data_IF_824990291992
#
_entry.id   IF_824990291992
#
_cell.length_a   1.000
_cell.length_b   1.000
_cell.length_c   1.000
_cell.angle_alpha   90.00
_cell.angle_beta   90.00
_cell.angle_gamma   90.00
#
_symmetry.space_group_name_H-M   'P 1'
#
loop_
_entity.id
_entity.type
_entity.pdbx_description
1 polymer ?
#
# COMPACT_ATOMS: atom_id res chain seq x y z
N UNK A 1 -28.32 -17.57 29.19
CA UNK A 1 -28.98 -18.04 27.45
C UNK A 1 -27.84 -17.21 26.99
N UNK A 2 -26.84 -18.11 26.02
CA UNK A 2 -25.27 -17.44 25.26
C UNK A 2 -26.02 -17.78 23.76
N UNK A 3 -26.18 -16.68 23.56
CA UNK A 3 -26.13 -16.14 21.94
C UNK A 3 -25.29 -16.31 21.23
N UNK A 4 -25.00 -17.24 20.43
CA UNK A 4 -23.96 -17.69 19.34
C UNK A 4 -24.64 -16.77 18.12
N UNK A 5 -23.75 -15.73 17.89
CA UNK A 5 -24.19 -14.87 16.41
C UNK A 5 -23.15 -16.16 15.31
N UNK A 6 -23.51 -16.75 14.45
CA UNK A 6 -22.97 -17.39 13.46
C UNK A 6 -23.68 -16.14 12.67
N UNK A 7 -22.37 -15.86 11.67
CA UNK A 7 -22.88 -15.03 10.24
C UNK A 7 -21.53 -15.47 9.29
N UNK A 8 -23.05 -15.75 7.98
CA UNK A 8 -22.85 -16.31 6.81
C UNK A 8 -21.93 -15.21 6.20
N UNK A 9 -21.08 -15.67 5.63
CA UNK A 9 -20.24 -14.77 4.14
C UNK A 9 -21.09 -15.27 2.93
N UNK A 10 -22.06 -14.66 2.27
CA UNK A 10 -22.43 -15.03 0.56
C UNK A 10 -21.15 -14.55 -0.18
N UNK A 11 -20.34 -15.17 -0.66
CA UNK A 11 -19.76 -14.93 -2.23
C UNK A 11 -20.88 -14.75 -3.28
N UNK A 12 -20.43 -13.44 -4.05
CA UNK A 12 -21.26 -13.37 -5.27
C UNK A 12 -19.62 -13.20 -6.26
N UNK A 13 -19.80 -14.06 -7.27
CA UNK A 13 -18.97 -14.48 -8.61
C UNK A 13 -19.24 -13.54 -9.32
N UNK A 14 -18.50 -12.51 -10.03
CA UNK A 14 -18.85 -12.11 -11.32
C UNK A 14 -17.38 -11.88 -12.28
N UNK A 15 -17.56 -12.73 -13.17
CA UNK A 15 -16.91 -13.12 -14.39
C UNK A 15 -17.43 -12.26 -15.63
N UNK A 16 -16.33 -12.02 -16.29
CA UNK A 16 -16.33 -11.10 -18.08
C UNK A 16 -15.47 -9.82 -17.81
N UNK A 17 -14.79 -10.04 -19.26
CA UNK A 17 -14.60 -10.60 -20.44
C UNK A 17 -12.79 -10.02 -21.05
N UNK A 18 -12.07 -10.79 -21.68
CA UNK A 18 -11.41 -10.54 -22.26
C UNK A 18 -11.14 -9.72 -23.70
N UNK A 19 -10.43 -8.69 -24.09
CA UNK A 19 -10.18 -8.23 -25.41
C UNK A 19 -9.08 -8.51 -26.12
N UNK A 20 -8.31 -9.03 -26.71
CA UNK A 20 -7.23 -8.86 -27.87
C UNK A 20 -7.30 -7.44 -28.78
N UNK A 21 -5.98 -6.89 -28.91
CA UNK A 21 -5.86 -6.01 -30.15
C UNK A 21 -4.76 -6.33 -30.73
N UNK A 22 -4.36 -6.81 -31.86
CA UNK A 22 -2.84 -7.22 -32.65
C UNK A 22 -2.94 -6.33 -33.44
N UNK A 23 -1.87 -5.22 -33.89
CA UNK A 23 -1.64 -4.60 -35.11
C UNK A 23 0.13 -5.39 -35.49
N UNK A 24 0.08 -4.94 -36.33
CA UNK A 24 1.66 -5.96 -37.14
C UNK A 24 1.91 -4.73 -37.71
N UNK A 25 3.50 -5.01 -37.76
CA UNK A 25 4.38 -4.12 -38.58
C UNK A 25 4.90 -3.71 -40.00
N UNK A 26 5.12 -2.79 -40.48
CA UNK A 26 6.01 -2.37 -41.32
C UNK A 26 5.89 -0.51 -41.98
N UNK A 27 7.23 -0.45 -42.46
CA UNK A 27 8.88 -0.89 -43.39
C UNK A 27 9.38 0.42 -43.82
N UNK A 28 11.18 0.18 -43.75
CA UNK A 28 11.50 0.82 -44.98
C UNK A 28 12.14 2.12 -44.58
N UNK A 29 13.29 2.41 -44.53
CA UNK A 29 14.08 3.57 -44.96
C UNK A 29 15.76 3.21 -44.88
N UNK A 30 16.29 3.37 -46.39
CA UNK A 30 17.81 3.16 -46.68
C UNK A 30 18.89 4.01 -45.75
N UNK A 31 20.44 3.74 -45.61
CA UNK A 31 21.15 4.14 -45.06
C UNK A 31 22.24 4.57 -47.10
N UNK A 32 22.93 5.92 -46.87
CA UNK A 32 23.85 6.36 -48.13
C UNK A 32 24.71 6.20 -47.57
N UNK A 33 25.93 5.49 -48.19
CA UNK A 33 27.65 5.64 -48.19
C UNK A 33 28.25 7.10 -47.99
N UNK A 34 29.33 6.88 -47.20
CA UNK A 34 30.07 8.26 -46.71
C UNK A 34 31.11 9.27 -47.76
N UNK A 35 31.99 9.74 -47.62
CA UNK A 35 32.82 9.38 -46.25
C UNK A 35 33.74 10.88 -45.98
N UNK A 36 34.47 11.24 -45.35
CA UNK A 36 35.85 11.94 -44.58
C UNK A 36 36.21 11.44 -43.14
N UNK A 37 37.96 10.86 -43.36
CA UNK A 37 38.13 10.44 -42.24
C UNK A 37 38.89 11.92 -41.64
N UNK A 38 38.44 12.55 -40.45
CA UNK A 38 39.34 13.38 -39.74
C UNK A 38 40.42 12.64 -39.11
N UNK A 39 41.78 13.65 -38.49
CA UNK A 39 43.01 12.57 -37.67
C UNK A 39 42.75 12.25 -36.64
N UNK A 40 43.24 11.20 -36.11
CA UNK A 40 43.68 10.25 -34.87
C UNK A 40 43.75 11.57 -33.90
N UNK A 41 42.01 11.53 -33.04
CA UNK A 41 42.31 12.07 -31.64
C UNK A 41 42.75 11.14 -30.95
N UNK A 42 43.72 11.60 -30.27
CA UNK A 42 44.27 10.54 -28.97
C UNK A 42 42.94 9.46 -28.31
N UNK A 43 43.12 8.40 -27.97
CA UNK A 43 42.14 8.08 -27.32
C UNK A 43 42.07 8.78 -25.65
N UNK A 44 40.84 8.51 -25.64
CA UNK A 44 40.08 8.73 -24.06
C UNK A 44 39.95 7.31 -23.83
N UNK A 45 40.72 6.97 -22.08
CA UNK A 45 40.80 5.55 -21.52
C UNK A 45 39.06 5.53 -21.17
N UNK A 46 38.94 3.76 -21.59
CA UNK A 46 37.03 3.49 -22.15
C UNK A 46 37.01 3.66 -20.25
N UNK A 47 35.92 4.72 -20.12
CA UNK A 47 34.57 4.79 -19.25
C UNK A 47 34.34 3.02 -18.95
N UNK A 48 33.93 3.07 -17.67
CA UNK A 48 33.22 1.53 -17.43
C UNK A 48 32.49 1.76 -18.00
N UNK A 49 31.96 0.66 -19.23
CA UNK A 49 30.98 0.80 -20.15
C UNK A 49 29.50 0.08 -18.91
N UNK A 50 28.77 1.44 -18.49
CA UNK A 50 27.75 1.07 -17.88
C UNK A 50 26.96 -0.49 -18.75
N UNK A 51 26.85 -1.28 -18.11
CA UNK A 51 25.95 -2.67 -18.08
C UNK A 51 24.53 -2.03 -18.05
N UNK A 52 23.63 -1.42 -19.42
CA UNK A 52 22.29 -1.60 -19.39
C UNK A 52 22.05 -2.96 -18.84
N UNK A 53 21.77 -2.90 -17.41
CA UNK A 53 20.49 -4.06 -17.00
C UNK A 53 19.75 -4.61 -18.20
N UNK A 54 19.49 -5.67 -19.04
CA UNK A 54 18.76 -6.26 -19.72
C UNK A 54 17.53 -6.00 -18.60
N UNK A 55 16.04 -5.47 -19.56
CA UNK A 55 14.88 -5.00 -18.48
C UNK A 55 14.85 -7.04 -18.13
N UNK A 56 14.19 -6.78 -16.98
CA UNK A 56 13.96 -8.26 -15.92
C UNK A 56 12.54 -8.59 -16.80
N UNK A 57 12.26 -10.12 -17.03
CA UNK A 57 11.33 -10.80 -17.89
C UNK A 57 10.10 -10.67 -16.56
N UNK A 58 8.84 -10.36 -17.67
CA UNK A 58 7.47 -9.70 -16.33
C UNK A 58 7.71 -11.19 -15.77
N UNK A 59 7.64 -10.89 -14.14
CA UNK A 59 7.67 -11.58 -13.11
C UNK A 59 5.81 -12.32 -13.08
N UNK A 60 5.87 -13.40 -12.70
CA UNK A 60 4.67 -14.36 -12.48
C UNK A 60 3.86 -13.87 -10.93
N UNK A 61 2.98 -13.66 -11.47
CA UNK A 61 1.78 -13.62 -9.56
C UNK A 61 2.21 -14.68 -8.76
N UNK A 62 3.21 -15.52 -8.83
CA UNK A 62 3.51 -16.45 -7.96
C UNK A 62 4.66 -16.06 -6.92
N UNK A 63 5.74 -15.80 -8.09
CA UNK A 63 6.64 -14.55 -7.93
C UNK A 63 6.28 -12.85 -7.15
N UNK A 64 5.27 -12.21 -7.77
CA UNK A 64 4.88 -10.84 -7.00
C UNK A 64 3.81 -11.46 -5.87
N UNK A 65 4.17 -13.21 -4.76
CA UNK A 65 3.92 -12.77 -3.89
C UNK A 65 4.83 -13.00 -2.82
N UNK A 66 5.84 -13.31 -2.90
CA UNK A 66 7.05 -13.39 -2.51
C UNK A 66 7.97 -12.10 -2.02
N UNK A 67 7.48 -11.71 -1.00
CA UNK A 67 7.19 -10.52 -0.37
C UNK A 67 8.79 -10.31 0.35
N UNK A 68 9.05 -11.53 0.67
CA UNK A 68 10.58 -11.70 1.53
C UNK A 68 11.79 -10.86 0.95
N UNK A 69 12.14 -10.00 2.20
CA UNK A 69 13.15 -8.98 1.82
C UNK A 69 13.34 -8.06 3.29
N UNK A 70 14.44 -7.14 3.04
CA UNK A 70 14.31 -5.73 3.64
C UNK A 70 14.20 -4.65 2.57
N UNK A 71 12.63 -3.98 3.47
CA UNK A 71 12.28 -2.93 2.44
C UNK A 71 12.49 -1.37 3.13
N UNK A 72 12.79 -0.48 2.64
CA UNK A 72 12.74 0.59 3.30
C UNK A 72 12.41 2.00 2.52
N UNK A 73 11.07 2.59 3.79
CA UNK A 73 9.67 3.66 3.41
C UNK A 73 10.83 4.62 2.15
N UNK A 74 10.28 4.69 0.98
CA UNK A 74 10.23 5.86 0.08
C UNK A 74 9.19 6.83 0.58
N UNK A 75 9.91 7.81 1.36
CA UNK A 75 8.95 8.95 1.69
C UNK A 75 8.73 9.94 0.63
N UNK A 76 9.20 9.73 -0.53
CA UNK A 76 8.88 10.60 -1.94
C UNK A 76 8.20 9.90 -2.94
N UNK A 77 7.74 8.80 -2.96
CA UNK A 77 6.60 8.09 -3.26
C UNK A 77 5.53 7.89 -2.57
N UNK A 78 5.64 7.86 -1.28
CA UNK A 78 4.53 7.40 -0.38
C UNK A 78 3.82 9.08 -0.07
N UNK A 79 2.86 8.66 0.50
CA UNK A 79 1.45 9.47 0.80
C UNK A 79 1.74 10.40 1.73
N UNK A 80 1.83 11.19 2.29
CA UNK A 80 1.64 12.34 3.91
C UNK A 80 0.90 11.84 4.39
N UNK A 81 0.38 11.31 5.30
CA UNK A 81 -0.80 10.75 6.16
C UNK A 81 -1.70 12.33 6.50
N UNK A 82 -1.09 13.41 6.78
CA UNK A 82 -1.47 14.83 7.55
C UNK A 82 -2.13 15.31 5.74
N UNK A 83 -1.58 15.32 5.02
CA UNK A 83 -1.98 15.80 3.83
C UNK A 83 -3.04 15.22 3.61
N UNK A 84 -3.64 13.71 3.65
CA UNK A 84 -4.71 13.04 3.15
C UNK A 84 -5.62 13.22 3.60
N UNK A 85 -5.24 13.19 5.08
CA UNK A 85 -6.55 13.49 6.55
C UNK A 85 -7.16 15.21 6.14
N UNK A 86 -6.59 15.79 5.55
CA UNK A 86 -6.57 17.45 5.09
C UNK A 86 -7.56 17.58 3.65
N UNK A 87 -7.24 16.79 2.76
CA UNK A 87 -7.64 16.49 1.59
C UNK A 87 -9.42 15.54 1.79
N UNK A 88 -9.27 14.90 2.49
CA UNK A 88 -10.80 14.53 3.02
C UNK A 88 -11.69 15.38 3.62
N UNK A 89 -11.02 15.87 4.43
CA UNK A 89 -11.68 17.15 5.68
C UNK A 89 -12.40 18.26 4.53
N UNK A 90 -11.62 18.49 3.48
CA UNK A 90 -11.63 19.74 2.86
C UNK A 90 -12.81 18.46 1.39
N UNK A 91 -13.03 17.36 1.22
CA UNK A 91 -14.11 17.44 0.33
C UNK A 91 -15.40 16.78 1.23
N UNK A 92 -15.19 16.65 2.58
CA UNK A 92 -16.59 16.50 3.16
C UNK A 92 -16.68 18.04 2.94
N UNK A 93 -15.97 19.02 3.74
CA UNK A 93 -16.85 20.42 3.88
C UNK A 93 -17.49 21.19 2.52
N UNK A 94 -16.71 20.30 1.04
CA UNK A 94 -17.25 20.92 -0.44
C UNK A 94 -18.75 20.30 -0.54
N UNK A 95 -18.65 19.12 -0.28
CA UNK A 95 -19.96 18.64 -0.69
C UNK A 95 -21.18 18.74 0.62
N UNK A 96 -20.85 19.41 1.94
CA UNK A 96 -21.77 20.14 3.17
C UNK A 96 -22.14 21.47 2.38
N UNK A 97 -21.60 21.87 1.81
CA UNK A 97 -22.33 23.31 1.10
C UNK A 97 -22.99 23.45 0.22
N UNK A 98 -23.82 22.84 0.49
CA UNK A 98 -25.37 22.55 -0.33
C UNK A 98 -26.84 22.57 -0.18
N UNK A 99 -26.69 23.52 1.25
CA UNK A 99 -28.22 24.38 2.12
C UNK A 99 -27.47 25.51 2.70
N UNK A 100 -27.99 26.59 2.08
CA UNK A 100 -28.23 27.96 2.00
C UNK A 100 -29.29 28.10 2.73
N UNK A 101 -29.56 28.94 4.25
CA UNK A 101 -30.33 29.05 4.98
C UNK A 101 -30.54 29.56 6.34
N UNK A 102 -29.96 30.75 6.54
CA UNK A 102 -30.40 31.83 7.60
C UNK A 102 -30.70 30.99 9.02
N UNK A 103 -29.88 31.43 9.64
CA UNK A 103 -29.81 32.32 11.04
C UNK A 103 -28.72 32.59 11.82
N UNK A 104 -28.71 33.91 12.21
CA UNK A 104 -27.70 34.66 13.13
C UNK A 104 -27.23 33.97 14.04
N UNK A 105 -25.90 34.12 14.43
CA UNK A 105 -25.36 33.80 15.86
C UNK A 105 -24.56 34.62 16.25
N UNK A 106 -24.32 35.62 16.78
CA UNK A 106 -22.88 36.41 17.54
C UNK A 106 -22.85 35.50 18.40
N UNK A 107 -21.15 35.03 18.67
CA UNK A 107 -20.43 34.45 19.97
C UNK A 107 -19.36 33.52 19.41
N UNK A 108 -18.19 33.89 20.40
CA UNK A 108 -16.63 33.52 20.84
C UNK A 108 -15.65 32.52 19.67
N UNK A 109 -14.71 33.55 19.96
CA UNK A 109 -13.82 32.87 20.02
C UNK A 109 -12.98 31.87 20.60
N UNK A 110 -12.72 30.67 19.84
CA UNK A 110 -12.75 29.05 20.76
C UNK A 110 -12.25 28.02 20.03
N UNK A 111 -11.44 27.55 20.13
CA UNK A 111 -11.00 26.52 19.52
C UNK A 111 -11.90 25.37 19.79
N UNK A 112 -12.69 25.00 18.37
CA UNK A 112 -13.12 23.77 18.88
C UNK A 112 -12.76 22.52 17.59
N UNK A 113 -12.50 21.18 18.10
CA UNK A 113 -12.23 19.73 17.35
C UNK A 113 -13.58 19.78 17.16
N UNK A 114 -14.22 20.33 15.75
CA UNK A 114 -15.48 19.65 15.59
C UNK A 114 -15.24 18.14 15.31
N UNK A 115 -16.60 17.41 15.66
CA UNK A 115 -17.17 16.66 14.88
C UNK A 115 -17.40 15.20 16.07
N UNK A 116 -18.66 15.11 16.96
CA UNK A 116 -18.96 13.95 17.36
C UNK A 116 -19.46 13.11 16.75
N UNK A 117 -17.65 12.18 16.85
CA UNK A 117 -17.92 11.12 16.80
C UNK A 117 -17.58 9.83 17.73
N UNK A 118 -18.40 8.80 18.12
CA UNK A 118 -18.24 8.21 19.43
C UNK A 118 -16.69 7.97 19.28
N UNK A 119 -15.91 8.43 20.18
CA UNK A 119 -13.94 8.24 20.08
C UNK A 119 -13.56 7.07 20.02
N UNK A 120 -12.42 7.03 19.22
CA UNK A 120 -11.70 5.75 19.02
C UNK A 120 -11.24 5.38 20.46
N UNK A 121 -11.80 4.13 19.99
CA UNK A 121 -11.04 3.18 21.66
C UNK A 121 -9.51 2.99 21.18
N UNK A 122 -8.90 3.11 22.77
CA UNK A 122 -7.68 2.75 22.36
C UNK A 122 -7.09 1.21 21.83
N UNK A 123 -7.79 0.53 21.84
CA UNK A 123 -7.59 -0.59 20.92
C UNK A 123 -7.64 -0.12 19.39
N UNK A 124 -9.02 0.74 18.86
CA UNK A 124 -8.74 1.22 17.16
C UNK A 124 -7.58 2.29 17.27
N UNK A 125 -7.42 3.01 18.07
CA UNK A 125 -6.20 3.96 18.28
C UNK A 125 -4.76 2.97 17.75
N UNK A 126 -4.50 1.88 18.74
CA UNK A 126 -3.59 1.07 18.53
C UNK A 126 -3.81 0.56 16.93
N UNK A 127 -4.69 -0.29 16.56
CA UNK A 127 -4.95 -0.42 15.21
C UNK A 127 -4.59 0.45 13.99
N UNK A 128 -5.36 1.29 14.52
CA UNK A 128 -4.93 2.78 12.87
C UNK A 128 -3.89 3.57 12.88
N UNK A 129 -2.58 2.74 14.58
CA UNK A 129 -1.35 3.65 14.37
C UNK A 129 -0.36 3.74 13.08
N UNK A 130 -0.28 2.13 12.63
CA UNK A 130 0.47 2.08 11.41
C UNK A 130 -0.05 3.04 10.32
N UNK A 131 -1.48 3.44 9.88
CA UNK A 131 -1.63 4.36 9.18
C UNK A 131 -1.08 5.54 9.05
N UNK A 132 -0.80 6.11 10.05
CA UNK A 132 -0.49 7.46 10.02
C UNK A 132 0.96 7.49 11.08
N UNK A 133 1.80 6.27 11.23
CA UNK A 133 3.23 6.52 12.02
C UNK A 133 3.50 5.37 11.18
N UNK A 134 3.86 5.00 10.07
CA UNK A 134 4.68 3.96 9.45
C UNK A 134 5.45 3.14 10.01
N UNK A 135 6.11 2.22 9.20
CA UNK A 135 7.31 1.63 9.94
C UNK A 135 8.57 2.56 8.82
N UNK A 136 9.70 2.87 9.23
CA UNK A 136 10.65 3.44 8.52
C UNK A 136 11.62 2.03 7.64
N UNK A 137 11.38 0.87 8.47
CA UNK A 137 12.03 -0.22 7.54
C UNK A 137 11.17 -1.32 7.53
N UNK A 138 11.22 -2.20 6.98
CA UNK A 138 10.10 -3.65 7.16
C UNK A 138 11.47 -4.73 6.98
N UNK A 139 11.78 -5.45 7.76
CA UNK A 139 12.23 -7.23 7.31
C UNK A 139 11.03 -8.16 7.15
N UNK A 140 10.55 -8.80 5.76
CA UNK A 140 9.56 -9.51 6.04
C UNK A 140 10.05 -10.86 5.69
N UNK A 141 9.74 -12.06 6.37
CA UNK A 141 9.95 -13.28 6.47
C UNK A 141 8.50 -14.24 5.84
N UNK A 142 8.42 -14.76 4.84
CA UNK A 142 7.70 -15.47 4.33
C UNK A 142 7.72 -17.22 4.62
N UNK A 143 6.84 -17.73 5.02
CA UNK A 143 7.18 -19.09 5.68
C UNK A 143 5.40 -19.65 5.30
N UNK A 144 5.69 -20.83 4.93
CA UNK A 144 4.01 -21.72 4.76
C UNK A 144 2.85 -21.04 5.47
N UNK A 145 1.78 -20.53 4.72
CA UNK A 145 0.96 -19.85 5.61
C UNK A 145 1.06 -18.54 6.53
N UNK A 146 2.33 -18.19 6.58
CA UNK A 146 2.50 -17.26 7.31
C UNK A 146 3.46 -15.82 6.79
N UNK A 147 3.04 -15.05 7.36
CA UNK A 147 3.72 -13.81 6.60
C UNK A 147 4.50 -13.30 8.29
N UNK A 148 5.47 -13.05 8.90
CA UNK A 148 6.35 -12.06 9.55
C UNK A 148 7.10 -10.58 9.06
N UNK A 149 6.52 -9.52 9.44
CA UNK A 149 7.21 -8.73 9.96
C UNK A 149 7.31 -8.04 10.68
N UNK A 150 8.84 -7.25 10.41
CA UNK A 150 9.25 -6.90 11.75
C UNK A 150 10.50 -5.41 11.06
N UNK A 151 10.08 -4.44 12.19
CA UNK A 151 11.48 -3.15 11.94
C UNK A 151 12.44 -3.35 13.25
N UNK A 152 13.41 -2.28 12.48
CA UNK A 152 14.59 -1.98 13.62
C UNK A 152 14.23 -1.79 15.18
N UNK A 153 12.75 -1.15 15.37
CA UNK A 153 13.20 -0.77 16.50
C UNK A 153 12.37 -2.75 17.59
N UNK A 154 11.92 -3.11 16.83
CA UNK A 154 11.84 -4.51 17.41
C UNK A 154 10.35 -5.31 17.14
N UNK A 155 9.51 -4.22 16.88
CA UNK A 155 8.32 -4.27 16.48
C UNK A 155 7.97 -5.58 15.22
N UNK A 156 6.99 -5.78 15.94
CA UNK A 156 6.41 -7.54 15.14
C UNK A 156 5.42 -7.24 14.84
N UNK A 157 4.84 -7.65 13.85
CA UNK A 157 3.54 -8.43 13.26
C UNK A 157 3.33 -9.58 12.37
N UNK A 158 2.84 -10.41 12.78
CA UNK A 158 2.23 -12.02 12.11
C UNK A 158 1.22 -12.26 11.29
N UNK A 159 1.27 -12.18 9.61
CA UNK A 159 -0.13 -12.21 9.10
C UNK A 159 -0.03 -13.36 9.15
N UNK A 160 -1.76 -14.55 9.09
CA UNK A 160 -1.89 -15.68 8.99
C UNK A 160 -2.62 -15.80 7.60
N UNK A 161 -2.32 -16.47 6.88
CA UNK A 161 -2.96 -16.47 5.20
C UNK A 161 -3.66 -18.02 4.91
N UNK A 162 -3.67 -18.81 6.13
CA UNK A 162 -4.57 -20.31 6.12
C UNK A 162 -5.62 -20.26 6.34
N UNK A 163 -6.30 -19.29 6.71
CA UNK A 163 -7.91 -18.73 7.29
C UNK A 163 -7.91 -19.12 8.53
N UNK A 164 -7.04 -19.42 9.42
CA UNK A 164 -7.61 -19.27 10.95
C UNK A 164 -7.80 -18.12 11.46
N UNK A 165 -8.32 -18.93 12.37
CA UNK A 165 -8.87 -17.53 13.24
C UNK A 165 -8.09 -17.25 14.52
N UNK A 166 -7.67 -16.11 14.40
CA UNK A 166 -6.70 -14.92 14.95
C UNK A 166 -7.21 -14.71 16.30
N UNK A 167 -7.08 -14.61 17.62
CA UNK A 167 -7.04 -14.15 18.70
C UNK A 167 -6.33 -12.75 18.79
N UNK A 168 -6.75 -12.03 19.84
CA UNK A 168 -6.10 -10.85 20.06
C UNK A 168 -4.65 -11.53 20.94
N UNK A 169 -3.58 -11.37 20.03
CA UNK A 169 -2.27 -11.56 20.63
C UNK A 169 -1.99 -10.85 21.78
N UNK A 170 -1.02 -12.34 22.85
CA UNK A 170 -0.92 -12.38 23.93
C UNK A 170 0.31 -11.66 24.09
N UNK A 171 0.71 -11.38 23.18
CA UNK A 171 2.45 -10.73 23.19
C UNK A 171 2.11 -9.32 22.59
N UNK A 172 2.51 -7.92 23.53
CA UNK A 172 2.23 -6.79 23.26
C UNK A 172 3.39 -5.91 22.16
N UNK A 173 4.37 -6.76 22.17
CA UNK A 173 5.12 -6.62 21.12
C UNK A 173 5.02 -7.37 19.57
N UNK A 174 4.42 -8.31 19.53
CA UNK A 174 4.25 -9.20 18.31
C UNK A 174 2.81 -8.73 18.04
N UNK A 175 1.61 -8.15 17.22
CA UNK A 175 0.37 -8.14 16.27
C UNK A 175 0.10 -9.42 15.94
N UNK A 176 -0.78 -9.79 15.92
CA UNK A 176 -1.24 -11.29 15.07
C UNK A 176 -2.45 -10.79 13.67
N UNK A 177 -2.57 -10.80 13.13
CA UNK A 177 -3.86 -10.56 12.16
C UNK A 177 -3.79 -11.91 10.89
N UNK A 178 -5.41 -11.97 10.71
CA UNK A 178 -5.70 -13.00 10.00
C UNK A 178 -5.67 -12.16 8.17
N UNK A 179 -5.19 -12.94 7.24
CA UNK A 179 -4.73 -12.16 5.99
C UNK A 179 -5.24 -13.37 5.19
N UNK A 180 -5.86 -12.30 3.66
CA UNK A 180 -5.96 -13.67 2.85
C UNK A 180 -5.00 -12.98 1.23
N UNK A 181 -5.09 -14.08 0.73
CA UNK A 181 -3.98 -14.01 -0.82
C UNK A 181 -5.16 -13.08 -1.66
N UNK A 182 -5.43 -12.23 -2.19
CA UNK A 182 -6.03 -12.05 -3.98
C UNK A 182 -5.12 -11.49 -5.00
N UNK A 183 -4.54 -13.13 -5.89
CA UNK A 183 -3.93 -12.77 -7.06
C UNK A 183 -2.37 -12.79 -6.73
N UNK A 184 -2.00 -11.54 -6.25
CA UNK A 184 -0.67 -11.21 -5.79
C UNK A 184 -0.65 -10.43 -4.47
N UNK A 185 -1.85 -9.95 -4.15
CA UNK A 185 -1.89 -8.57 -2.98
C UNK A 185 -2.41 -9.62 -1.54
N UNK A 186 -1.83 -9.64 -0.79
CA UNK A 186 -1.87 -9.84 0.98
C UNK A 186 -3.02 -8.46 1.54
N UNK A 187 -4.15 -9.16 1.76
CA UNK A 187 -5.71 -8.01 2.50
C UNK A 187 -5.44 -8.65 3.96
N UNK A 188 -5.52 -7.90 4.60
CA UNK A 188 -6.33 -7.68 6.07
C UNK A 188 -7.56 -7.23 6.03
N UNK A 189 -8.78 -7.24 7.06
CA UNK A 189 -9.81 -6.65 6.69
C UNK A 189 -10.40 -6.77 8.46
N UNK A 190 -10.13 -5.41 8.86
CA UNK A 190 -10.11 -4.91 10.62
C UNK A 190 -11.63 -4.32 11.33
N UNK A 191 -12.93 -4.51 11.39
CA UNK A 191 -13.58 -4.08 12.03
C UNK A 191 -13.69 -2.87 13.29
N UNK A 192 -13.56 -2.01 13.36
CA UNK A 192 -13.28 -0.99 14.23
C UNK A 192 -14.68 -0.63 15.73
N UNK A 193 -14.16 -0.33 16.62
CA UNK A 193 -15.65 -0.19 17.54
C UNK A 193 -16.53 0.56 17.10
N UNK A 194 -16.47 1.71 16.52
CA UNK A 194 -16.67 2.92 15.83
C UNK A 194 -18.01 2.49 14.50
N UNK A 195 -17.97 1.04 14.46
CA UNK A 195 -18.51 0.66 12.94
C UNK A 195 -17.68 0.76 12.29
N UNK A 196 -16.19 1.48 11.52
CA UNK A 196 -15.36 1.89 10.30
C UNK A 196 -14.96 0.26 10.39
N UNK A 197 -14.26 0.16 8.71
CA UNK A 197 -13.58 -1.01 8.20
C UNK A 197 -12.18 -0.29 8.35
N UNK A 198 -10.99 -0.70 8.54
CA UNK A 198 -9.88 -0.53 8.35
C UNK A 198 -9.50 -2.02 7.20
N UNK A 199 -8.82 -1.35 6.32
CA UNK A 199 -8.55 -2.78 4.96
C UNK A 199 -7.09 -2.27 4.79
N UNK A 200 -6.11 -2.64 5.28
CA UNK A 200 -4.82 -2.65 4.70
C UNK A 200 -4.63 -4.11 3.68
N UNK A 201 -3.57 -3.41 2.84
CA UNK A 201 -3.03 -4.27 1.49
C UNK A 201 -1.48 -4.30 1.31
N UNK A 202 -0.97 -5.45 1.16
CA UNK A 202 0.53 -5.21 0.83
C UNK A 202 0.49 -6.09 -0.71
N UNK A 203 1.21 -5.64 -1.68
CA UNK A 203 1.55 -5.69 -2.88
C UNK A 203 2.99 -5.69 -3.92
N UNK A 204 3.39 -6.20 -4.61
CA UNK A 204 4.58 -5.88 -5.02
C UNK A 204 4.26 -4.52 -6.15
N UNK A 205 5.88 -3.73 -6.72
CA UNK A 205 5.67 -3.53 -7.79
C UNK A 205 5.47 -4.75 -9.13
N UNK A 206 5.10 -4.30 -10.19
CA UNK A 206 5.11 -5.50 -11.24
C UNK A 206 6.82 -5.85 -11.65
N UNK A 207 8.13 -4.98 -11.38
CA UNK A 207 8.96 -5.02 -11.19
C UNK A 207 9.98 -5.80 -10.16
N UNK A 208 8.97 -5.77 -8.96
CA UNK A 208 8.87 -6.11 -7.77
C UNK A 208 10.04 -6.07 -6.93
N UNK A 209 10.58 -4.52 -7.24
CA UNK A 209 11.45 -3.70 -6.16
C UNK A 209 10.92 -2.76 -5.35
N UNK A 210 9.70 -2.41 -5.42
CA UNK A 210 8.82 -1.90 -4.70
C UNK A 210 8.07 -2.80 -4.15
N UNK A 211 7.87 -2.64 -2.57
CA UNK A 211 5.95 -2.82 -1.59
C UNK A 211 5.51 -1.44 -1.23
N UNK A 212 4.38 -1.68 -2.06
CA UNK A 212 3.20 -1.08 -1.67
C UNK A 212 2.33 -1.16 -0.22
N UNK A 213 2.81 -0.24 0.40
CA UNK A 213 1.44 -1.05 1.35
C UNK A 213 0.51 0.13 1.54
N UNK A 214 -1.59 0.03 1.50
CA UNK A 214 -1.96 0.78 1.51
C UNK A 214 -3.21 0.18 2.68
N UNK A 215 -3.54 1.63 3.31
CA UNK A 215 -4.33 1.56 4.33
C UNK A 215 -5.89 2.58 3.84
N UNK A 216 -6.67 1.89 3.78
CA UNK A 216 -8.12 2.13 3.28
C UNK A 216 -9.14 2.08 4.79
N UNK A 217 -9.38 3.66 5.09
CA UNK A 217 -10.54 3.25 6.35
C UNK A 217 -11.50 3.81 6.29
N UNK A 218 -12.40 3.01 6.12
CA UNK A 218 -14.24 3.22 5.81
C UNK A 218 -14.38 4.63 6.59
N UNK A 219 -15.19 5.68 6.06
CA UNK A 219 -15.77 6.78 6.70
C UNK A 219 -17.35 6.83 6.80
N UNK A 220 -17.85 7.43 7.09
CA UNK A 220 -19.23 7.20 7.25
C UNK A 220 -20.05 8.45 6.83
N UNK A 221 -19.07 9.33 6.25
CA UNK A 221 -19.31 10.42 5.50
C UNK A 221 -19.43 9.97 3.31
N UNK A 222 -18.97 8.54 3.61
CA UNK A 222 -19.24 8.14 2.11
C UNK A 222 -17.67 8.18 1.64
N UNK A 223 -16.62 9.29 2.25
CA UNK A 223 -15.28 9.53 1.44
C UNK A 223 -14.05 8.81 2.51
N UNK A 224 -13.70 7.51 1.92
CA UNK A 224 -12.87 6.38 2.56
C UNK A 224 -11.65 7.28 2.57
N UNK A 225 -10.82 7.72 3.76
CA UNK A 225 -9.34 7.42 3.93
C UNK A 225 -8.32 7.06 3.07
N UNK A 226 -7.72 6.74 2.38
CA UNK A 226 -6.79 6.05 1.50
C UNK A 226 -5.07 6.77 1.59
N UNK A 227 -4.20 6.05 2.19
CA UNK A 227 -2.94 6.37 2.46
C UNK A 227 -2.09 5.10 2.27
N UNK A 228 -0.79 5.29 1.22
CA UNK A 228 -0.39 4.36 0.68
C UNK A 228 1.07 4.85 1.28
N UNK A 229 1.90 3.63 1.21
CA UNK A 229 3.15 3.67 1.47
C UNK A 229 4.02 3.12 1.01
N UNK A 230 4.77 3.31 0.29
CA UNK A 230 6.26 2.75 -0.64
C UNK A 230 7.17 2.37 -0.32
N UNK A 231 7.87 1.14 -0.37
CA UNK A 231 8.75 0.51 0.53
C UNK A 231 10.06 0.52 -0.96
N UNK A 232 10.91 0.80 -0.93
CA UNK A 232 12.08 0.12 -1.40
C UNK A 232 12.57 -1.25 -1.36
N UNK A 233 13.34 -1.65 -2.49
CA UNK A 233 14.13 -2.74 -1.66
C UNK A 233 15.45 -2.44 -1.17
N UNK A 234 15.96 -3.14 -0.15
CA UNK A 234 17.26 -2.79 0.35
C UNK A 234 18.10 -4.36 -0.32
N UNK A 235 18.92 -4.00 -1.06
CA UNK A 235 20.42 -5.03 -1.57
C UNK A 235 20.71 -5.62 -0.58
N UNK A 236 20.65 -7.07 -0.72
CA UNK A 236 21.61 -7.58 0.46
C UNK A 236 22.79 -7.41 -0.02
N UNK A 237 23.67 -6.93 0.86
CA UNK A 237 24.77 -6.88 0.65
C UNK A 237 25.56 -8.46 0.91
N UNK A 238 25.45 -9.24 0.09
CA UNK A 238 26.31 -10.67 0.17
C UNK A 238 27.82 -10.52 0.35
N UNK A 239 28.53 -10.90 1.40
CA UNK A 239 29.58 -11.01 1.88
C UNK A 239 30.48 -11.41 1.39
#
# INVERSE_FOLDING_TARGET
MKQHSSWPFLLRNGVLASAFLLLSAAAYGQAPPGPIQGPPSRDPAPAPVATKAKPAAPRTPRELRDFSGAWRLNHDDSDDPRQKQDEEQRSRQRDSGGFGGRRGGIGYPGGGYGGGGRRDSDDDRERLRPAFNPWESLNVTQKEGELDLSDDSGAKQTFFTDGRKVEKSKDPTNVQNPAKWDVNRLTTEEKLSNGRKLIRTYELSPEGDQLFETFKIDNRSGYPLSIRYVYDTVPQTKP
#
